data_IF_107346089057
#
_entry.id   IF_107346089057
#
_cell.length_a   1.000
_cell.length_b   1.000
_cell.length_c   1.000
_cell.angle_alpha   90.00
_cell.angle_beta   90.00
_cell.angle_gamma   90.00
#
_symmetry.space_group_name_H-M   'P 1'
#
loop_
_entity.id
_entity.type
_entity.pdbx_description
1 polymer ?
#
# COMPACT_ATOMS: atom_id res chain seq x y z
N UNK A 1 -24.29 -2.70 6.76
CA UNK A 1 -23.27 -1.59 6.90
C UNK A 1 -22.10 -2.14 8.10
N UNK A 2 -22.31 -2.39 9.05
CA UNK A 2 -21.14 -2.52 10.03
C UNK A 2 -20.16 -4.28 9.84
N UNK A 3 -21.00 -5.07 8.95
CA UNK A 3 -20.35 -6.47 8.60
C UNK A 3 -18.72 -5.69 7.34
N UNK A 4 -19.43 -4.83 6.21
CA UNK A 4 -18.83 -4.20 5.43
C UNK A 4 -17.37 -3.50 5.80
N UNK A 5 -17.99 -2.34 6.98
CA UNK A 5 -17.06 -1.75 7.47
C UNK A 5 -15.80 -2.95 8.07
N UNK A 6 -16.39 -3.76 8.92
CA UNK A 6 -15.09 -5.06 9.67
C UNK A 6 -14.72 -5.58 8.65
N UNK A 7 -15.14 -5.67 7.28
CA UNK A 7 -14.09 -6.66 6.31
C UNK A 7 -13.41 -5.71 5.62
N UNK A 8 -13.47 -4.53 5.63
CA UNK A 8 -12.62 -3.47 5.09
C UNK A 8 -11.36 -3.38 5.96
N UNK A 9 -11.90 -3.02 7.59
CA UNK A 9 -11.28 -2.85 8.59
C UNK A 9 -9.90 -4.21 8.50
N UNK A 10 -10.30 -5.70 8.14
CA UNK A 10 -9.70 -6.93 8.19
C UNK A 10 -9.07 -6.85 7.03
N UNK A 11 -9.44 -6.59 6.30
CA UNK A 11 -8.52 -6.31 4.53
C UNK A 11 -7.51 -5.81 4.59
N UNK A 12 -7.73 -4.21 5.22
CA UNK A 12 -6.88 -3.15 6.01
C UNK A 12 -5.35 -3.44 6.49
N UNK A 13 -5.98 -4.31 7.35
CA UNK A 13 -4.99 -5.05 8.71
C UNK A 13 -3.93 -6.12 8.03
N UNK A 14 -4.79 -6.92 6.98
CA UNK A 14 -4.19 -7.79 6.51
C UNK A 14 -2.84 -7.11 5.04
N UNK A 15 -3.57 -6.09 4.49
CA UNK A 15 -2.53 -5.69 3.62
C UNK A 15 -1.28 -5.07 4.19
N UNK A 16 -1.13 -4.45 4.74
CA UNK A 16 -0.45 -3.67 5.66
C UNK A 16 0.37 -4.93 6.27
N UNK A 17 0.02 -5.50 7.11
CA UNK A 17 1.19 -6.79 7.53
C UNK A 17 1.81 -7.73 6.86
N UNK A 18 0.87 -8.23 5.57
CA UNK A 18 1.65 -9.06 4.53
C UNK A 18 2.37 -7.80 3.72
N UNK A 19 2.27 -6.36 3.22
CA UNK A 19 3.29 -5.58 2.57
C UNK A 19 4.55 -5.27 3.69
N UNK A 20 4.57 -5.27 5.08
CA UNK A 20 5.23 -5.15 5.88
C UNK A 20 6.26 -6.19 5.93
N UNK A 21 5.70 -7.74 6.51
CA UNK A 21 6.49 -9.09 6.36
C UNK A 21 7.19 -8.84 4.93
N UNK A 22 6.52 -8.99 4.00
CA UNK A 22 7.51 -8.78 2.57
C UNK A 22 8.58 -8.00 2.67
N UNK A 23 8.17 -6.73 3.26
CA UNK A 23 9.68 -5.45 3.31
C UNK A 23 10.35 -6.02 3.90
N UNK A 24 10.45 -6.16 5.28
CA UNK A 24 11.01 -7.13 6.32
C UNK A 24 11.99 -8.33 5.66
N UNK A 25 11.43 -8.97 4.79
CA UNK A 25 11.88 -9.89 4.55
C UNK A 25 12.80 -10.27 3.52
N UNK A 26 12.31 -9.54 2.89
CA UNK A 26 12.81 -9.23 1.21
C UNK A 26 13.78 -8.55 0.96
N UNK A 27 13.62 -6.99 1.67
CA UNK A 27 13.88 -5.66 1.09
C UNK A 27 15.35 -5.75 1.96
N UNK A 28 16.76 -4.60 1.47
CA UNK A 28 18.30 -4.58 1.96
C UNK A 28 17.78 -3.81 3.35
N UNK A 29 18.90 -4.51 4.16
CA UNK A 29 19.11 -3.91 4.98
C UNK A 29 19.08 -2.27 5.36
N UNK A 30 19.82 -1.57 4.18
CA UNK A 30 20.04 -0.40 4.52
C UNK A 30 18.97 0.43 4.40
N UNK A 31 17.79 0.02 4.53
CA UNK A 31 16.30 0.67 4.64
C UNK A 31 16.24 1.57 5.89
N UNK A 32 15.41 2.80 5.89
CA UNK A 32 15.32 3.21 7.13
C UNK A 32 14.70 2.75 8.17
N UNK A 33 14.00 1.64 7.67
CA UNK A 33 12.66 0.78 8.57
C UNK A 33 14.46 0.12 9.47
N UNK A 34 15.25 -0.75 9.28
CA UNK A 34 15.77 -1.04 9.43
C UNK A 34 17.01 -0.43 10.73
N UNK A 35 16.89 1.01 10.20
CA UNK A 35 17.96 1.64 11.33
C UNK A 35 17.15 2.07 12.37
N UNK A 36 15.34 2.25 12.00
CA UNK A 36 14.80 2.45 12.86
C UNK A 36 14.81 1.05 13.89
N UNK A 37 14.71 0.16 13.98
CA UNK A 37 14.67 -1.25 14.51
C UNK A 37 15.80 -1.60 15.50
N UNK A 38 17.03 -1.25 14.75
CA UNK A 38 18.51 -1.35 15.14
C UNK A 38 18.27 -0.57 16.68
N UNK A 39 17.76 1.37 16.55
CA UNK A 39 17.49 1.96 17.92
C UNK A 39 16.26 1.54 18.78
N UNK A 40 14.87 0.67 17.94
CA UNK A 40 14.33 0.32 19.38
C UNK A 40 13.97 -1.09 19.45
N UNK A 41 15.44 -1.96 19.30
CA UNK A 41 15.30 -3.11 20.11
C UNK A 41 14.79 -4.36 18.99
N UNK A 42 14.23 -3.75 17.85
CA UNK A 42 13.67 -4.78 17.01
C UNK A 42 14.57 -5.84 16.04
N UNK A 43 16.07 -5.23 15.70
CA UNK A 43 16.78 -6.17 15.09
C UNK A 43 17.25 -7.86 15.04
N UNK A 44 16.70 -8.05 16.22
CA UNK A 44 17.73 -9.48 16.64
C UNK A 44 16.15 -10.21 15.77
N UNK A 45 15.10 -9.28 16.01
CA UNK A 45 13.58 -10.53 15.23
C UNK A 45 13.62 -10.48 14.14
N UNK A 46 14.10 -9.13 13.49
CA UNK A 46 13.88 -8.96 12.07
C UNK A 46 14.94 -9.94 11.64
N UNK A 47 16.29 -10.29 12.42
CA UNK A 47 17.36 -11.41 11.72
C UNK A 47 16.80 -12.41 12.24
N UNK A 48 16.34 -12.99 13.12
CA UNK A 48 15.98 -14.48 13.30
C UNK A 48 14.27 -14.95 12.31
N UNK A 49 13.80 -13.94 12.09
CA UNK A 49 12.44 -13.64 10.84
C UNK A 49 13.25 -14.88 9.75
N UNK A 50 13.98 -13.72 9.33
CA UNK A 50 14.75 -13.13 7.88
C UNK A 50 15.71 -14.54 7.51
N UNK A 51 16.12 -15.35 9.10
CA UNK A 51 16.58 -16.74 8.73
C UNK A 51 15.96 -17.49 8.46
N UNK A 52 14.84 -17.65 9.03
CA UNK A 52 13.74 -18.51 8.87
C UNK A 52 13.08 -18.37 7.25
N UNK A 53 13.29 -17.33 6.71
CA UNK A 53 12.41 -17.36 5.18
C UNK A 53 13.65 -17.03 4.14
N UNK A 54 13.46 -17.81 3.08
CA UNK A 54 14.15 -16.96 1.65
C UNK A 54 12.84 -16.47 0.88
N UNK A 55 13.71 -15.25 0.33
CA UNK A 55 13.32 -14.35 -1.24
C UNK A 55 14.44 -14.55 -2.09
N UNK A 56 14.87 -15.65 -1.83
CA UNK A 56 15.71 -16.24 -3.10
C UNK A 56 15.28 -16.49 -4.54
N UNK A 57 15.05 -16.50 -5.85
CA UNK A 57 14.35 -16.80 -6.52
C UNK A 57 13.14 -16.14 -6.64
N UNK A 58 12.53 -15.16 -5.55
CA UNK A 58 11.69 -14.11 -5.99
C UNK A 58 11.65 -13.15 -6.92
N UNK A 59 10.28 -12.93 -7.92
CA UNK A 59 10.39 -11.41 -9.23
C UNK A 59 10.33 -10.66 -7.83
N UNK A 60 11.20 -9.60 -8.95
CA UNK A 60 11.55 -8.38 -8.13
C UNK A 60 10.71 -7.25 -8.06
N UNK A 61 9.13 -7.38 -8.80
CA UNK A 61 8.05 -6.83 -8.16
C UNK A 61 7.37 -6.83 -6.88
N UNK A 62 7.60 -8.63 -6.59
CA UNK A 62 7.22 -8.90 -5.35
C UNK A 62 8.11 -8.45 -4.30
N UNK A 63 9.23 -8.46 -4.08
CA UNK A 63 9.81 -8.16 -3.26
C UNK A 63 10.13 -6.21 -3.59
N UNK A 64 10.27 -5.84 -4.63
CA UNK A 64 10.25 -3.98 -4.86
C UNK A 64 8.78 -3.24 -4.60
N UNK A 65 8.04 -4.07 -5.35
CA UNK A 65 6.89 -3.42 -5.87
C UNK A 65 5.18 -3.23 -4.71
N UNK A 66 5.05 -4.72 -4.97
CA UNK A 66 4.22 -5.18 -4.21
C UNK A 66 3.51 -4.31 -3.02
N UNK A 67 4.72 -4.13 -1.67
CA UNK A 67 4.72 -3.90 -0.87
C UNK A 67 4.24 -2.46 -0.62
N UNK A 68 4.65 -1.77 -1.28
CA UNK A 68 4.08 -0.61 -2.10
C UNK A 68 2.47 -0.59 -2.68
N UNK A 69 2.17 -1.29 -2.82
CA UNK A 69 0.35 -1.40 -3.52
C UNK A 69 -0.18 -2.13 -2.53
N UNK A 70 0.08 -3.18 -1.68
CA UNK A 70 -0.32 -3.62 -0.29
C UNK A 70 -1.06 -2.69 0.72
N UNK A 71 0.52 -1.53 0.98
CA UNK A 71 0.10 -0.51 1.82
C UNK A 71 -1.07 0.62 0.95
N UNK A 72 -0.90 0.95 -0.18
CA UNK A 72 -1.90 1.77 -1.08
C UNK A 72 -2.90 1.31 -0.64
N UNK A 73 -3.29 -0.14 -0.37
CA UNK A 73 -4.74 -1.12 -0.35
C UNK A 73 -5.26 -0.52 1.26
N UNK A 74 -4.05 -0.71 1.36
CA UNK A 74 -4.60 -0.66 3.34
C UNK A 74 -5.03 0.44 3.73
N UNK A 75 -4.50 2.13 2.84
CA UNK A 75 -4.45 3.46 3.37
C UNK A 75 -5.99 3.06 2.72
N UNK A 76 -5.81 2.87 1.50
CA UNK A 76 -7.44 2.92 0.74
C UNK A 76 -8.49 2.88 1.68
N UNK A 77 -8.51 1.20 2.15
CA UNK A 77 -9.64 0.56 2.85
C UNK A 77 -10.36 1.51 4.41
N UNK A 78 -8.48 1.64 4.78
CA UNK A 78 -8.91 1.98 6.46
C UNK A 78 -9.17 3.58 6.12
N UNK A 79 -9.38 4.18 5.01
CA UNK A 79 -9.53 6.03 5.34
C UNK A 79 -10.88 5.60 4.62
N UNK A 80 -11.49 5.07 3.92
CA UNK A 80 -12.82 4.63 3.55
C UNK A 80 -14.21 4.20 4.41
N UNK A 81 -12.92 3.55 5.33
CA UNK A 81 -14.05 3.43 6.57
C UNK A 81 -14.08 4.82 7.72
N UNK A 82 -13.48 5.10 7.68
CA UNK A 82 -12.90 6.20 8.61
C UNK A 82 -13.88 7.46 8.15
N UNK A 83 -13.32 7.87 6.89
CA UNK A 83 -14.58 8.38 6.03
C UNK A 83 -15.97 8.47 5.60
N UNK A 84 -16.93 7.55 6.14
CA UNK A 84 -17.58 6.76 5.81
C UNK A 84 -19.04 7.43 6.04
N UNK A 85 -18.58 8.66 6.62
CA UNK A 85 -20.05 9.74 7.12
C UNK A 85 -19.84 11.05 5.97
N UNK A 86 -18.60 10.44 5.14
CA UNK A 86 -18.20 11.90 4.23
C UNK A 86 -19.47 12.23 2.93
N UNK A 87 -19.50 12.91 2.47
CA UNK A 87 -20.05 12.74 1.10
C UNK A 87 -18.87 11.72 0.17
N UNK A 88 -18.96 11.32 -1.05
CA UNK A 88 -18.77 9.89 -1.70
C UNK A 88 -17.15 10.99 -2.29
N UNK A 89 -17.44 12.03 -2.79
CA UNK A 89 -15.91 12.67 -3.69
C UNK A 89 -15.43 13.02 -2.46
N UNK A 90 -15.62 13.87 -1.54
CA UNK A 90 -14.43 14.15 -0.51
C UNK A 90 -13.64 12.83 -0.13
N UNK A 91 -14.48 11.94 0.47
CA UNK A 91 -14.08 10.00 0.55
C UNK A 91 -13.33 9.52 -0.41
N UNK A 92 -13.23 9.89 -1.52
CA UNK A 92 -12.77 9.75 -2.75
C UNK A 92 -11.42 10.32 -2.57
N UNK A 93 -11.57 11.39 -2.43
CA UNK A 93 -10.32 12.49 -2.84
C UNK A 93 -9.48 11.97 -1.56
N UNK A 94 -9.70 11.74 -0.42
CA UNK A 94 -9.28 11.32 0.75
C UNK A 94 -8.43 9.94 0.54
N UNK A 95 -9.17 8.97 0.19
CA UNK A 95 -8.53 7.66 -0.16
C UNK A 95 -7.21 7.77 -1.22
N UNK A 96 -7.57 8.79 -2.28
CA UNK A 96 -6.58 8.70 -3.11
C UNK A 96 -5.31 8.98 -2.52
N UNK A 97 -4.80 9.71 -1.96
CA UNK A 97 -3.93 10.56 -1.34
C UNK A 97 -2.74 9.90 -1.71
N UNK A 98 -2.45 8.55 -1.02
CA UNK A 98 -1.24 7.45 -0.62
C UNK A 98 -0.96 7.22 -2.34
N UNK A 99 -2.09 6.49 -2.84
CA UNK A 99 -2.22 6.14 -4.38
C UNK A 99 -1.23 7.41 -5.15
N UNK A 100 -2.14 8.07 -5.32
CA UNK A 100 -1.71 9.21 -5.76
C UNK A 100 -0.06 9.91 -5.68
N UNK A 101 0.07 10.11 -4.34
CA UNK A 101 1.26 10.39 -3.66
C UNK A 101 2.27 9.15 -4.53
N UNK A 102 2.38 7.79 -4.38
CA UNK A 102 3.25 6.67 -4.62
C UNK A 102 3.32 7.11 -6.53
N UNK A 103 1.82 7.39 -7.22
CA UNK A 103 2.00 7.67 -9.07
C UNK A 103 3.04 9.01 -9.29
N UNK A 104 2.89 9.97 -8.51
CA UNK A 104 3.49 11.36 -8.39
C UNK A 104 4.90 10.59 -8.18
N UNK A 105 5.82 9.77 -7.19
CA UNK A 105 7.05 9.52 -7.17
C UNK A 105 7.33 8.91 -8.26
N UNK A 106 6.81 8.20 -8.65
CA UNK A 106 7.24 7.41 -9.91
C UNK A 106 7.40 7.83 -11.15
N UNK A 107 6.39 9.28 -11.43
CA UNK A 107 6.49 9.90 -12.29
C UNK A 107 7.70 10.97 -12.21
N UNK A 108 7.70 11.30 -10.80
CA UNK A 108 9.24 12.39 -10.84
C UNK A 108 10.25 11.86 -10.62
N UNK A 109 10.40 10.27 -10.45
CA UNK A 109 11.60 9.50 -10.55
C UNK A 109 12.37 9.59 -12.25
N UNK A 110 10.93 9.01 -13.33
CA UNK A 110 10.83 9.30 -14.15
C UNK A 110 11.70 10.07 -15.01
N UNK A 111 11.06 11.18 -14.21
CA UNK A 111 11.47 12.62 -14.90
C UNK A 111 13.09 13.45 -14.32
N UNK A 112 13.78 12.47 -13.71
CA UNK A 112 14.79 13.07 -12.40
C UNK A 112 15.02 13.95 -11.54
N UNK A 113 13.45 14.21 -11.04
CA UNK A 113 13.60 14.89 -10.03
C UNK A 113 13.31 14.56 -8.30
N UNK A 114 13.23 13.13 -8.61
CA UNK A 114 13.69 12.12 -7.38
C UNK A 114 14.40 11.63 -7.11
N UNK A 115 15.52 10.89 -5.88
CA UNK A 115 15.76 9.88 -6.43
C UNK A 115 14.95 8.85 -5.99
N UNK A 116 15.55 7.51 -7.05
CA UNK A 116 14.70 6.50 -6.81
C UNK A 116 15.10 5.64 -8.52
N UNK A 117 13.87 4.85 -9.15
CA UNK A 117 13.84 4.37 -10.23
C UNK A 117 12.87 3.92 -10.72
N UNK A 118 12.72 4.62 -11.60
CA UNK A 118 11.21 4.36 -12.20
C UNK A 118 11.21 2.69 -12.82
N UNK A 119 9.38 2.30 -11.58
CA UNK A 119 9.18 1.14 -11.95
C UNK A 119 7.55 1.03 -12.50
N UNK A 120 7.25 0.54 -13.79
CA UNK A 120 6.27 -0.04 -14.44
C UNK A 120 5.17 -0.86 -13.33
N UNK A 121 5.96 -1.67 -12.64
CA UNK A 121 5.29 -2.69 -11.35
C UNK A 121 4.57 -1.62 -10.46
N UNK A 122 5.94 -0.46 -10.05
CA UNK A 122 4.90 0.64 -8.56
C UNK A 122 4.06 1.08 -9.59
N UNK A 123 3.72 1.75 -10.79
CA UNK A 123 2.77 2.09 -11.05
C UNK A 123 1.63 1.62 -11.26
N UNK A 124 1.55 0.26 -11.43
CA UNK A 124 0.74 -0.53 -11.56
C UNK A 124 0.06 -1.02 -10.34
N UNK A 125 0.34 -0.98 -9.21
CA UNK A 125 0.42 -1.49 -7.56
C UNK A 125 -0.10 -0.24 -7.11
N UNK A 126 0.54 0.89 -7.40
CA UNK A 126 -0.25 2.26 -7.25
C UNK A 126 -1.49 2.41 -7.46
N UNK A 127 -2.04 2.31 -8.94
CA UNK A 127 -2.79 2.79 -9.72
C UNK A 127 -4.17 1.82 -9.83
N UNK A 128 -3.79 0.24 -9.93
CA UNK A 128 -5.13 -0.79 -9.55
C UNK A 128 -5.96 -0.57 -8.47
N UNK A 129 -5.82 -0.75 -7.41
CA UNK A 129 -6.51 -0.61 -5.89
C UNK A 129 -7.17 0.92 -6.43
N UNK A 130 -6.49 1.52 -6.80
CA UNK A 130 -7.77 2.90 -6.45
C UNK A 130 -8.63 2.83 -7.88
N UNK A 131 -8.30 2.60 -8.94
CA UNK A 131 -8.95 2.46 -10.17
C UNK A 131 -10.17 1.84 -9.93
N UNK A 132 -9.87 0.35 -9.18
CA UNK A 132 -10.81 -0.65 -8.59
C UNK A 132 -11.68 -0.20 -7.74
N UNK A 133 -11.73 0.97 -6.90
CA UNK A 133 -11.99 1.83 -5.30
C UNK A 133 -12.98 3.02 -6.45
N UNK A 134 -12.43 3.58 -7.18
CA UNK A 134 -12.66 4.45 -8.12
C UNK A 134 -14.18 3.66 -8.64
N UNK A 135 -14.21 2.98 -9.44
CA UNK A 135 -15.20 2.29 -10.21
C UNK A 135 -16.07 1.55 -9.70
N UNK A 136 -16.23 1.08 -8.18
CA UNK A 136 -16.69 0.73 -7.96
C UNK A 136 -18.24 1.56 -7.07
N UNK A 137 -17.20 3.03 -6.57
CA UNK A 137 -18.16 4.17 -5.93
C UNK A 137 -18.95 4.97 -6.83
N UNK A 138 -18.17 4.68 -7.95
CA UNK A 138 -19.06 5.60 -9.65
C UNK A 138 -20.35 4.93 -10.14
N UNK A 139 -19.93 2.97 -9.28
CA UNK A 139 -21.44 2.41 -9.91
C UNK A 139 -22.26 2.28 -9.12
N UNK A 140 -22.26 2.57 -7.46
CA UNK A 140 -22.82 3.00 -7.16
C UNK A 140 -23.45 4.53 -6.71
N UNK A 141 -23.16 5.16 -7.12
CA UNK A 141 -23.66 6.74 -7.31
C UNK A 141 -24.71 6.66 -8.49
N UNK A 142 -24.52 6.37 -9.65
CA UNK A 142 -24.81 5.80 -10.69
C UNK A 142 -26.52 5.14 -10.33
N UNK A 143 -26.35 3.78 -9.16
CA UNK A 143 -27.31 3.35 -9.27
C UNK A 143 -28.54 4.04 -8.04
N UNK A 144 -27.98 4.84 -7.67
CA UNK A 144 -28.73 5.34 -6.11
C UNK A 144 -29.37 6.82 -7.04
N UNK A 145 -29.00 7.09 -8.03
CA UNK A 145 -29.71 7.93 -8.73
C UNK A 145 -30.67 7.67 -9.59
N UNK A 146 -31.23 6.09 -10.21
CA UNK A 146 -32.36 5.28 -10.50
C UNK A 146 -33.11 5.50 -9.48
#
# INVERSE_FOLDING_TARGET
>A
MRQYKQMCLTASALALIAGGMIYILGRPRTLLLFWVADHIGLRGTFDVLRALSSFEGWPEWVVYSLPGGLWSLSYLLLTDVLASRLPIPIRVSLAGVIPMVGVLSELFQKAGLLPGTYDLADLFFYLSPYLIYLSIHFLYQTYKKT
#
